data_IF_382017295599
#
_entry.id   IF_382017295599
#
_cell.length_a   1.000
_cell.length_b   1.000
_cell.length_c   1.000
_cell.angle_alpha   90.00
_cell.angle_beta   90.00
_cell.angle_gamma   90.00
#
_symmetry.space_group_name_H-M   'P 1'
#
loop_
_entity.id
_entity.type
_entity.pdbx_description
1 polymer ?
#
# COMPACT_ATOMS: atom_id res chain seq x y z
N UNK A 1 7.02 -7.65 23.07
CA UNK A 1 6.30 -7.38 21.96
C UNK A 1 6.30 -8.59 20.72
N UNK A 2 4.47 -8.99 21.00
CA UNK A 2 4.62 -10.35 20.16
C UNK A 2 4.68 -9.34 18.72
N UNK A 3 5.20 -10.59 17.76
CA UNK A 3 6.08 -9.97 16.25
C UNK A 3 4.35 -9.44 15.71
N UNK A 4 3.43 -9.99 16.01
CA UNK A 4 1.97 -9.80 15.41
C UNK A 4 1.85 -8.29 15.91
N UNK A 5 1.79 -7.94 16.56
CA UNK A 5 1.43 -6.58 17.49
C UNK A 5 2.52 -5.52 16.73
N UNK A 6 3.67 -5.89 16.07
CA UNK A 6 4.66 -4.94 15.68
C UNK A 6 3.90 -5.01 14.26
N UNK A 7 3.75 -5.90 12.81
CA UNK A 7 2.80 -6.01 12.01
C UNK A 7 1.95 -5.03 11.95
N UNK A 8 0.92 -5.07 12.92
CA UNK A 8 -0.37 -4.28 13.04
C UNK A 8 0.30 -2.68 13.20
N UNK A 9 1.02 -2.31 14.53
CA UNK A 9 1.89 -1.01 14.16
C UNK A 9 2.38 -0.43 13.12
N UNK A 10 2.90 -1.16 12.23
CA UNK A 10 3.60 -1.27 10.69
C UNK A 10 2.69 -0.79 10.17
N UNK A 11 1.70 -1.31 10.17
CA UNK A 11 0.28 -1.27 9.25
C UNK A 11 0.23 0.15 10.13
N UNK A 12 -0.32 0.60 10.89
CA UNK A 12 -1.41 1.84 11.22
C UNK A 12 -0.39 2.94 11.17
N UNK A 13 1.06 2.56 11.30
CA UNK A 13 1.75 3.68 10.94
C UNK A 13 1.99 4.24 9.42
N UNK A 14 2.28 3.28 8.67
CA UNK A 14 1.69 3.58 7.06
C UNK A 14 0.61 4.16 6.60
N UNK A 15 -0.18 3.64 7.32
CA UNK A 15 -1.74 4.25 7.23
C UNK A 15 -1.83 5.61 7.49
N UNK A 16 -1.51 6.21 8.68
CA UNK A 16 -1.47 7.80 8.82
C UNK A 16 -0.34 8.38 8.49
N UNK A 17 0.46 8.03 7.73
CA UNK A 17 1.69 8.32 6.82
C UNK A 17 1.17 9.05 5.61
N UNK A 18 0.00 7.88 5.35
CA UNK A 18 -0.63 8.35 3.81
C UNK A 18 -1.69 9.62 4.15
N UNK A 19 -1.93 10.00 5.32
CA UNK A 19 -3.08 11.24 5.62
C UNK A 19 -2.49 12.09 4.51
N UNK A 20 -1.28 12.67 5.64
CA UNK A 20 -0.71 13.98 5.41
C UNK A 20 -0.41 13.93 3.68
N UNK A 21 0.25 12.65 2.90
CA UNK A 21 0.63 12.13 1.72
C UNK A 21 -0.61 12.37 0.72
N UNK A 22 -1.66 12.20 1.31
CA UNK A 22 -3.03 12.54 0.10
C UNK A 22 -3.35 13.45 0.36
N UNK A 23 -2.92 14.01 1.47
CA UNK A 23 -3.78 15.59 1.04
C UNK A 23 -2.88 16.64 0.57
N UNK A 24 -1.39 16.31 0.31
CA UNK A 24 -0.71 17.04 -0.64
C UNK A 24 -0.87 16.51 -1.89
N UNK A 25 -1.20 15.56 -2.61
CA UNK A 25 -1.13 14.86 -3.53
C UNK A 25 -2.45 15.15 -4.37
N UNK A 26 -3.60 15.44 -3.68
CA UNK A 26 -5.00 15.36 -4.03
C UNK A 26 -5.23 16.37 -4.90
N UNK A 27 -5.90 16.16 -5.86
CA UNK A 27 -6.69 17.81 -6.73
C UNK A 27 -7.70 17.79 -5.94
N UNK A 28 -7.63 19.56 -6.12
CA UNK A 28 -8.21 20.45 -5.53
C UNK A 28 -9.72 20.19 -5.52
N UNK A 29 -10.33 19.97 -6.85
CA UNK A 29 -11.26 19.60 -6.97
C UNK A 29 -12.58 18.37 -5.96
N UNK A 30 -11.28 16.91 -5.36
CA UNK A 30 -11.72 15.92 -4.63
C UNK A 30 -12.40 16.02 -3.56
N UNK A 31 -13.13 15.44 -3.12
CA UNK A 31 -13.38 15.04 -1.54
C UNK A 31 -12.43 14.56 -0.94
N UNK A 32 -11.47 14.60 0.21
CA UNK A 32 -10.14 14.45 1.10
C UNK A 32 -10.55 13.02 1.23
N UNK A 33 -11.81 12.74 2.18
CA UNK A 33 -12.25 11.65 2.76
C UNK A 33 -12.16 10.71 1.90
N UNK A 34 -12.97 10.93 0.61
CA UNK A 34 -13.15 9.64 -0.57
C UNK A 34 -11.93 9.44 -1.10
N UNK A 35 -11.55 10.49 -1.70
CA UNK A 35 -9.83 10.39 -2.01
C UNK A 35 -8.65 8.84 -1.46
N UNK A 36 -8.68 9.67 0.01
CA UNK A 36 -8.05 8.77 1.40
C UNK A 36 -8.77 7.32 1.16
N UNK A 37 -10.49 6.81 1.56
CA UNK A 37 -10.61 5.79 1.37
C UNK A 37 -10.70 4.89 0.39
N UNK A 38 -10.55 5.43 -1.22
CA UNK A 38 -9.91 4.78 -2.57
C UNK A 38 -8.77 4.34 -2.19
N UNK A 39 -8.16 5.52 -2.14
CA UNK A 39 -6.76 5.17 -1.74
C UNK A 39 -5.73 3.94 -0.95
N UNK A 40 -6.52 3.75 0.53
CA UNK A 40 -6.31 2.71 1.59
C UNK A 40 -7.07 1.19 0.80
N UNK A 41 -8.15 1.57 0.15
CA UNK A 41 -8.58 0.02 -0.48
C UNK A 41 -7.69 -0.18 -1.71
N UNK A 42 -7.30 0.48 -2.59
CA UNK A 42 -6.11 0.44 -3.61
C UNK A 42 -5.15 0.00 -2.38
N UNK A 43 -4.24 0.85 -1.93
CA UNK A 43 -3.28 0.23 -1.13
C UNK A 43 -3.16 -1.25 -0.78
N UNK A 44 -4.44 -1.39 0.43
CA UNK A 44 -4.54 -2.74 0.55
C UNK A 44 -5.09 -3.98 0.21
N UNK A 45 -5.51 -3.78 -1.05
CA UNK A 45 -5.70 -4.75 -2.18
C UNK A 45 -4.46 -5.42 -3.17
N UNK A 46 -3.32 -3.98 -3.11
CA UNK A 46 -2.33 -3.98 -4.10
C UNK A 46 -1.05 -4.96 -3.13
N UNK A 47 -1.41 -4.24 -2.12
CA UNK A 47 -0.54 -4.90 -0.85
C UNK A 47 -0.79 -6.26 -0.58
N UNK A 48 -1.92 -6.76 -0.80
CA UNK A 48 -2.24 -8.18 -0.26
C UNK A 48 -2.15 -8.71 -1.57
N UNK A 49 -2.26 -8.22 -2.98
CA UNK A 49 -1.85 -9.40 -4.40
C UNK A 49 -0.44 -9.33 -4.47
N UNK A 50 0.40 -8.31 -3.82
CA UNK A 50 1.97 -8.49 -4.34
C UNK A 50 2.60 -9.30 -3.26
N UNK A 51 2.13 -9.09 -1.79
CA UNK A 51 2.48 -10.09 -0.81
C UNK A 51 2.05 -12.13 -0.92
N UNK A 52 0.65 -11.55 -1.91
CA UNK A 52 0.67 -13.21 -1.91
C UNK A 52 1.69 -13.78 -3.05
N UNK A 53 1.41 -12.82 -4.48
CA UNK A 53 2.66 -12.99 -5.46
C UNK A 53 3.82 -12.89 -4.96
N UNK A 54 4.56 -12.29 -4.53
CA UNK A 54 5.88 -12.65 -3.71
C UNK A 54 6.43 -14.04 -3.32
N UNK A 55 5.51 -14.02 -2.21
CA UNK A 55 5.03 -14.94 -1.27
C UNK A 55 5.34 -16.57 -2.12
N UNK A 56 4.46 -16.60 -2.82
CA UNK A 56 4.35 -17.87 -4.14
C UNK A 56 5.54 -17.93 -4.48
N UNK A 57 6.30 -17.01 -5.12
CA UNK A 57 7.22 -16.89 -5.79
C UNK A 57 8.45 -17.16 -5.19
N UNK A 58 8.62 -16.74 -4.46
CA UNK A 58 9.68 -17.61 -2.95
C UNK A 58 9.74 -18.79 -2.47
N UNK A 59 8.09 -19.23 -1.95
CA UNK A 59 8.10 -20.42 -1.75
C UNK A 59 8.16 -21.46 -3.17
N UNK A 60 8.03 -21.26 -4.36
CA UNK A 60 8.01 -21.86 -5.60
C UNK A 60 9.69 -21.97 -5.43
N UNK A 61 10.75 -21.18 -5.06
CA UNK A 61 12.01 -21.05 -5.56
C UNK A 61 12.53 -21.60 -4.43
N UNK A 62 12.08 -21.92 -3.31
CA UNK A 62 12.98 -22.22 -1.92
C UNK A 62 13.18 -20.73 -1.28
N UNK A 63 13.44 -19.74 -1.55
CA UNK A 63 14.07 -18.37 -1.04
C UNK A 63 12.96 -18.20 0.57
N UNK A 64 12.10 -19.15 1.09
CA UNK A 64 11.78 -18.62 1.87
C UNK A 64 12.56 -18.47 3.49
N UNK A 65 14.10 -18.72 3.38
CA UNK A 65 14.94 -18.79 4.13
C UNK A 65 16.11 -17.02 4.24
N UNK A 66 15.38 -16.23 3.06
CA UNK A 66 15.60 -14.74 2.75
C UNK A 66 14.24 -13.97 4.16
N UNK A 67 13.30 -14.90 4.45
CA UNK A 67 12.68 -13.85 5.17
C UNK A 67 12.87 -14.01 6.56
N UNK A 68 13.47 -14.93 7.04
CA UNK A 68 14.27 -15.15 8.09
C UNK A 68 14.98 -14.25 9.10
N UNK A 69 16.49 -13.82 7.49
CA UNK A 69 16.77 -12.27 7.97
C UNK A 69 16.10 -10.97 7.63
N UNK A 70 16.42 -10.33 8.83
CA UNK A 70 16.09 -8.92 8.82
C UNK A 70 15.88 -8.21 7.62
N UNK A 71 17.33 -8.13 6.58
CA UNK A 71 17.38 -7.17 5.57
C UNK A 71 16.15 -7.60 4.46
N UNK A 72 16.27 -9.42 4.58
CA UNK A 72 15.62 -9.87 3.35
C UNK A 72 14.10 -9.73 3.54
N UNK A 73 13.67 -10.03 4.77
CA UNK A 73 12.11 -9.25 5.27
C UNK A 73 12.03 -7.78 4.64
N UNK A 74 13.44 -6.79 4.99
CA UNK A 74 12.76 -5.21 4.87
C UNK A 74 12.53 -5.22 2.94
N UNK A 75 13.32 -5.80 2.62
CA UNK A 75 13.35 -5.72 1.50
C UNK A 75 12.54 -6.03 0.67
N UNK A 76 11.84 -7.45 1.16
CA UNK A 76 10.12 -8.10 1.22
C UNK A 76 9.53 -6.80 1.26
N UNK A 77 9.00 -6.64 2.24
CA UNK A 77 7.95 -5.84 2.35
C UNK A 77 7.95 -4.43 1.80
N UNK A 78 9.42 -3.77 1.41
CA UNK A 78 9.03 -3.26 0.30
C UNK A 78 8.62 -3.06 -0.78
N UNK A 79 9.47 -4.25 -1.40
CA UNK A 79 8.87 -4.92 -2.82
C UNK A 79 7.00 -5.08 -2.31
N UNK A 80 6.52 -5.21 -1.80
CA UNK A 80 5.36 -5.17 -1.40
C UNK A 80 4.54 -3.34 -1.57
N UNK A 81 4.75 -2.89 -0.59
CA UNK A 81 4.16 -1.85 0.06
C UNK A 81 4.61 -0.40 -0.90
N UNK A 82 5.83 -0.12 -1.58
CA UNK A 82 6.36 0.52 -2.84
C UNK A 82 5.32 0.53 -4.40
N UNK A 83 5.10 -0.53 -4.83
CA UNK A 83 3.94 -0.61 -6.04
C UNK A 83 2.58 -0.43 -5.83
N UNK A 84 2.49 -0.85 -4.27
CA UNK A 84 1.07 -1.11 -3.64
C UNK A 84 0.59 0.56 -4.02
N UNK A 85 1.64 0.97 -3.08
CA UNK A 85 1.77 2.74 -2.66
C UNK A 85 1.91 3.63 -3.85
N UNK A 86 2.74 3.17 -5.01
CA UNK A 86 2.76 4.11 -6.51
C UNK A 86 1.15 3.68 -7.33
N UNK A 87 0.57 2.06 -7.09
CA UNK A 87 -0.73 2.29 -7.57
C UNK A 87 -1.63 3.18 -7.15
N UNK A 88 -1.80 3.53 -5.57
CA UNK A 88 -2.35 4.26 -4.93
C UNK A 88 -2.17 5.92 -5.51
N UNK A 89 -0.95 6.41 -5.20
CA UNK A 89 -0.49 7.53 -5.84
C UNK A 89 -0.91 7.55 -7.25
N UNK A 90 -1.06 7.30 -8.55
CA UNK A 90 -1.61 7.20 -9.85
C UNK A 90 -2.74 7.43 -9.47
N UNK A 91 -3.93 6.53 -9.02
CA UNK A 91 -5.04 7.07 -9.07
C UNK A 91 -5.41 8.47 -8.27
N UNK A 92 -4.67 8.80 -6.87
CA UNK A 92 -4.81 9.94 -6.49
C UNK A 92 -4.50 11.17 -7.98
N UNK A 93 -3.61 10.86 -8.79
CA UNK A 93 -3.38 11.93 -9.80
C UNK A 93 -4.64 11.96 -10.56
N UNK A 94 -5.15 10.96 -11.43
CA UNK A 94 -6.03 10.98 -11.69
C UNK A 94 -7.02 12.32 -11.87
N UNK A 95 -7.53 12.70 -12.55
CA UNK A 95 -9.01 13.52 -12.56
C UNK A 95 -10.35 12.75 -12.41
N UNK A 96 -10.83 13.37 -11.33
CA UNK A 96 -12.34 12.84 -10.89
C UNK A 96 -12.91 12.80 -12.05
N UNK A 97 -13.55 11.73 -12.63
CA UNK A 97 -14.46 11.47 -13.84
C UNK A 97 -15.39 12.27 -13.66
N UNK A 98 -15.83 13.32 -14.73
CA UNK A 98 -17.04 14.46 -14.74
C UNK A 98 -18.14 13.74 -15.07
N UNK A 99 -18.35 13.28 -13.93
CA UNK A 99 -20.11 13.08 -14.54
C UNK A 99 -21.07 13.98 -14.83
N UNK A 100 -21.47 13.33 -16.36
CA UNK A 100 -22.73 14.98 -16.64
C UNK A 100 -23.60 14.69 -15.93
N UNK A 101 -24.24 16.11 -15.57
CA UNK A 101 -25.19 16.41 -14.80
C UNK A 101 -25.88 16.66 -16.25
N UNK A 102 -26.88 15.65 -16.32
CA UNK A 102 -28.27 15.52 -16.90
C UNK A 102 -29.20 16.47 -16.38
#
# INVERSE_FOLDING_TARGET
>A
MSTQSLGIILWFVLLLLAIPYVRRAKHPRTKPLAAYMVFVTLFSVGAAVMFSVLLMLLSGYGGLDALHNVPGAALFLVLVFVPAFLLGRWQLKKPPRQVPVE
#
